data_IF_977310774776
#
_entry.id   IF_977310774776
#
_cell.length_a   1.000
_cell.length_b   1.000
_cell.length_c   1.000
_cell.angle_alpha   90.00
_cell.angle_beta   90.00
_cell.angle_gamma   90.00
#
_symmetry.space_group_name_H-M   'P 1'
#
loop_
_entity.id
_entity.type
_entity.pdbx_description
1 polymer ?
#
# COMPACT_ATOMS: atom_id res chain seq x y z
N UNK A 1 40.48 20.27 -42.41
CA UNK A 1 39.72 20.56 -40.87
C UNK A 1 38.22 20.06 -41.27
N UNK A 2 38.28 18.56 -41.50
CA UNK A 2 36.92 17.96 -41.71
C UNK A 2 36.28 17.65 -40.63
N UNK A 3 35.18 18.33 -40.33
CA UNK A 3 34.04 18.65 -39.20
C UNK A 3 33.52 17.26 -39.53
N UNK A 4 33.63 16.03 -38.40
CA UNK A 4 32.36 15.31 -37.92
C UNK A 4 31.40 15.87 -37.69
N UNK A 5 30.61 15.86 -38.65
CA UNK A 5 28.86 15.96 -38.25
C UNK A 5 28.54 14.80 -37.10
N UNK A 6 28.64 14.54 -35.91
CA UNK A 6 27.91 13.55 -35.15
C UNK A 6 26.14 13.52 -35.37
N UNK A 7 25.73 12.17 -36.18
CA UNK A 7 24.38 13.01 -36.37
C UNK A 7 24.12 11.42 -35.37
N UNK A 8 23.41 12.02 -34.10
CA UNK A 8 22.88 11.07 -32.92
C UNK A 8 21.56 10.69 -33.61
N UNK A 9 21.16 9.84 -34.16
CA UNK A 9 19.94 9.11 -34.14
C UNK A 9 19.74 8.72 -32.98
N UNK A 10 19.07 9.59 -32.30
CA UNK A 10 18.88 8.83 -30.42
C UNK A 10 18.02 7.89 -31.18
N UNK A 11 17.52 6.49 -30.64
CA UNK A 11 16.57 5.55 -30.41
C UNK A 11 15.69 6.02 -30.16
N UNK A 12 14.21 6.01 -30.30
CA UNK A 12 12.93 6.85 -29.41
C UNK A 12 12.73 5.73 -27.93
N UNK A 13 13.93 4.94 -27.55
CA UNK A 13 13.99 4.83 -26.65
C UNK A 13 14.88 5.26 -25.42
N UNK A 14 14.47 5.79 -24.28
CA UNK A 14 15.84 5.98 -23.07
C UNK A 14 16.53 5.40 -23.10
N UNK A 15 17.92 5.29 -22.05
CA UNK A 15 18.64 4.62 -22.18
C UNK A 15 18.22 3.64 -20.97
N UNK A 16 17.40 4.04 -19.57
CA UNK A 16 17.42 3.00 -18.83
C UNK A 16 16.29 2.07 -19.78
N UNK A 17 15.73 2.45 -20.86
CA UNK A 17 14.58 1.24 -21.70
C UNK A 17 15.91 0.23 -22.03
N UNK A 18 16.73 1.03 -22.70
CA UNK A 18 17.69 0.16 -23.54
C UNK A 18 18.49 -0.50 -22.52
N UNK A 19 18.65 -0.26 -21.37
CA UNK A 19 19.85 -0.97 -20.48
C UNK A 19 18.74 -2.26 -19.76
N UNK A 20 17.25 -2.06 -19.61
CA UNK A 20 16.44 -3.10 -19.46
C UNK A 20 16.05 -4.74 -20.33
N UNK A 21 15.65 -3.98 -21.77
CA UNK A 21 15.96 -4.46 -22.73
C UNK A 21 17.31 -5.24 -22.85
N UNK A 22 18.25 -4.70 -23.35
CA UNK A 22 19.50 -5.97 -22.91
C UNK A 22 19.87 -6.62 -21.65
N UNK A 23 19.13 -6.56 -20.82
CA UNK A 23 19.21 -7.13 -19.45
C UNK A 23 18.36 -8.11 -19.64
N UNK A 24 17.39 -8.07 -20.16
CA UNK A 24 16.37 -9.26 -20.09
C UNK A 24 16.74 -10.05 -21.28
N UNK A 25 17.46 -9.53 -22.60
CA UNK A 25 17.95 -10.27 -23.59
C UNK A 25 18.87 -11.30 -23.14
N UNK A 26 19.87 -10.78 -22.30
CA UNK A 26 21.18 -11.53 -21.69
C UNK A 26 20.72 -12.43 -20.89
N UNK A 27 19.56 -12.81 -20.06
CA UNK A 27 19.37 -13.37 -18.82
C UNK A 27 18.27 -14.62 -19.47
N UNK A 28 17.55 -14.13 -20.69
CA UNK A 28 16.75 -14.73 -21.59
C UNK A 28 17.94 -15.80 -22.65
N UNK A 29 18.93 -15.32 -23.29
CA UNK A 29 19.65 -16.10 -23.58
C UNK A 29 20.41 -17.41 -22.44
N UNK A 30 20.59 -17.06 -21.58
CA UNK A 30 21.40 -17.69 -20.78
C UNK A 30 20.41 -18.95 -20.46
N UNK A 31 18.89 -18.36 -20.40
CA UNK A 31 18.22 -19.61 -19.84
C UNK A 31 17.91 -19.22 -18.34
N UNK A 32 18.17 -17.95 -17.86
CA UNK A 32 17.73 -17.88 -16.26
C UNK A 32 16.12 -16.91 -16.02
N UNK A 33 15.49 -16.93 -17.46
CA UNK A 33 13.99 -16.42 -17.21
C UNK A 33 13.29 -16.66 -18.15
N UNK A 34 12.14 -17.39 -18.18
CA UNK A 34 11.50 -17.59 -18.49
C UNK A 34 10.42 -16.04 -18.94
N UNK A 35 10.40 -15.21 -20.38
CA UNK A 35 9.65 -14.26 -20.44
C UNK A 35 7.75 -14.30 -20.38
N UNK A 36 7.60 -15.70 -20.48
CA UNK A 36 6.46 -16.07 -20.29
C UNK A 36 5.94 -16.05 -19.18
N UNK A 37 6.36 -16.47 -18.18
CA UNK A 37 6.52 -16.46 -16.80
C UNK A 37 6.48 -14.94 -16.12
N UNK A 38 7.43 -13.73 -16.81
CA UNK A 38 7.30 -12.73 -16.20
C UNK A 38 6.08 -12.00 -16.77
N UNK A 39 5.81 -12.39 -17.78
CA UNK A 39 4.22 -11.78 -18.42
C UNK A 39 3.35 -11.84 -17.37
N UNK A 40 3.18 -13.45 -16.50
CA UNK A 40 2.33 -13.37 -15.82
C UNK A 40 2.44 -13.11 -14.30
N UNK A 41 4.05 -12.51 -13.98
CA UNK A 41 3.86 -11.75 -12.67
C UNK A 41 3.43 -10.44 -12.79
N UNK A 42 3.74 -9.97 -14.42
CA UNK A 42 3.51 -8.38 -14.09
C UNK A 42 2.12 -7.97 -14.29
N UNK A 43 1.27 -9.45 -14.64
CA UNK A 43 -0.30 -9.44 -15.24
C UNK A 43 -0.85 -9.03 -13.15
N UNK A 44 -0.30 -10.41 -12.81
CA UNK A 44 -0.49 -10.58 -11.29
C UNK A 44 -0.81 -9.28 -10.16
N UNK A 45 0.70 -8.38 -10.50
CA UNK A 45 0.47 -7.42 -9.93
C UNK A 45 0.23 -6.27 -10.49
N UNK A 46 -0.03 -6.02 -11.78
CA UNK A 46 -1.25 -4.83 -12.50
C UNK A 46 -2.29 -5.10 -12.29
N UNK A 47 -2.95 -6.29 -12.52
CA UNK A 47 -4.27 -6.39 -12.18
C UNK A 47 -5.37 -7.19 -11.26
N UNK A 48 -4.50 -8.11 -10.83
CA UNK A 48 -5.24 -8.99 -9.58
C UNK A 48 -4.52 -9.12 -8.55
N UNK A 49 -3.70 -8.22 -8.03
CA UNK A 49 -3.10 -8.00 -6.62
C UNK A 49 -3.02 -6.17 -6.71
N UNK A 50 -4.43 -5.78 -5.36
CA UNK A 50 -4.63 -4.58 -4.95
C UNK A 50 -5.12 -4.35 -3.76
N UNK A 51 -5.29 -2.96 -3.41
CA UNK A 51 -5.89 -2.36 -2.64
C UNK A 51 -7.27 -2.81 -1.90
N UNK A 52 -7.93 -3.47 -3.41
CA UNK A 52 -9.62 -3.97 -2.96
C UNK A 52 -8.97 -5.32 -1.88
N UNK A 53 -8.38 -5.94 -1.88
CA UNK A 53 -8.26 -7.11 -1.21
C UNK A 53 -8.02 -6.70 0.75
N UNK A 54 -7.28 -5.26 0.78
CA UNK A 54 -7.16 -5.07 2.01
C UNK A 54 -8.57 -4.58 2.59
N UNK A 55 -9.23 -3.56 1.42
CA UNK A 55 -10.53 -3.20 1.61
C UNK A 55 -11.17 -4.55 2.30
N UNK A 56 -11.54 -4.86 1.49
CA UNK A 56 -12.53 -6.09 2.23
C UNK A 56 -11.94 -7.12 3.61
N UNK A 57 -11.01 -7.10 3.93
CA UNK A 57 -10.10 -7.45 5.46
C UNK A 57 -10.34 -6.55 6.48
N UNK A 58 -10.31 -5.45 5.86
CA UNK A 58 -10.58 -4.20 6.91
C UNK A 58 -12.32 -3.79 7.04
N UNK A 59 -13.58 -4.45 5.82
CA UNK A 59 -14.49 -4.04 6.01
C UNK A 59 -15.44 -5.44 6.89
N UNK A 60 -14.68 -6.46 6.80
CA UNK A 60 -14.92 -7.82 7.37
C UNK A 60 -14.96 -7.41 9.06
N UNK A 61 -13.43 -7.18 9.16
CA UNK A 61 -13.36 -7.08 10.61
C UNK A 61 -14.36 -5.57 10.99
N UNK A 62 -14.56 -4.86 10.68
CA UNK A 62 -15.60 -4.30 11.05
C UNK A 62 -17.42 -4.64 10.70
N UNK A 63 -17.60 -5.70 10.64
CA UNK A 63 -19.06 -6.29 10.70
C UNK A 63 -19.18 -7.90 11.62
N UNK A 64 -17.54 -8.65 11.69
CA UNK A 64 -17.18 -9.54 12.24
C UNK A 64 -16.79 -9.49 13.15
N UNK A 65 -16.78 -9.08 14.89
CA UNK A 65 -15.98 -9.46 16.04
C UNK A 65 -15.15 -10.35 16.21
N UNK A 66 -15.25 -11.84 15.80
CA UNK A 66 -14.63 -12.64 15.97
C UNK A 66 -13.49 -12.73 14.58
N UNK A 67 -13.72 -12.42 13.74
CA UNK A 67 -12.66 -11.69 12.52
C UNK A 67 -11.68 -10.59 13.13
N UNK A 68 -12.33 -9.78 13.46
CA UNK A 68 -11.53 -8.44 14.06
C UNK A 68 -10.50 -9.01 15.40
N UNK A 69 -10.96 -10.03 16.27
CA UNK A 69 -10.23 -10.01 17.32
C UNK A 69 -8.84 -11.48 16.90
N UNK A 70 -9.48 -11.96 15.70
CA UNK A 70 -8.62 -12.85 14.66
C UNK A 70 -7.25 -12.48 14.72
N UNK A 71 -7.90 -11.68 13.29
CA UNK A 71 -7.01 -10.26 12.98
C UNK A 71 -5.96 -9.74 13.67
N UNK A 72 -6.42 -9.27 14.69
CA UNK A 72 -5.24 -8.75 15.88
C UNK A 72 -4.34 -9.33 16.58
N UNK A 73 -4.85 -10.69 16.70
CA UNK A 73 -3.86 -11.84 16.96
C UNK A 73 -2.75 -12.32 16.31
N UNK A 74 -3.34 -12.95 15.09
CA UNK A 74 -2.62 -12.97 14.16
C UNK A 74 -3.13 -13.10 12.55
N UNK A 75 -2.78 -11.71 12.03
CA UNK A 75 -2.93 -11.29 10.84
C UNK A 75 -2.43 -11.68 9.77
N UNK A 76 -1.86 -12.88 9.96
CA UNK A 76 -1.56 -13.54 8.76
C UNK A 76 -2.45 -14.61 8.46
N UNK A 77 -2.74 -15.30 9.70
CA UNK A 77 -3.67 -16.68 9.25
C UNK A 77 -5.03 -16.06 8.56
N UNK A 78 -5.70 -14.82 8.97
CA UNK A 78 -6.79 -13.98 8.93
C UNK A 78 -7.24 -13.87 7.18
N UNK A 79 -5.92 -13.08 7.03
CA UNK A 79 -6.11 -12.69 5.59
C UNK A 79 -5.46 -13.84 4.64
N UNK A 80 -5.25 -15.34 5.46
CA UNK A 80 -5.04 -15.74 4.37
C UNK A 80 -6.42 -16.84 4.46
N UNK A 81 -7.03 -16.72 5.55
CA UNK A 81 -8.64 -17.63 5.37
C UNK A 81 -9.38 -16.70 3.92
N UNK A 82 -9.27 -15.51 3.78
CA UNK A 82 -9.69 -14.96 2.48
C UNK A 82 -8.93 -15.41 0.89
N UNK A 83 -8.02 -16.28 1.11
CA UNK A 83 -6.90 -16.27 -0.05
C UNK A 83 -5.77 -15.04 -0.29
N UNK A 84 -5.75 -14.42 1.03
CA UNK A 84 -4.25 -13.50 0.52
C UNK A 84 -3.17 -13.63 1.16
N UNK A 85 -2.50 -14.28 0.42
CA UNK A 85 -1.19 -14.93 1.00
C UNK A 85 0.02 -14.53 -0.01
N UNK A 86 1.23 -15.14 -0.22
CA UNK A 86 2.38 -14.76 -0.93
C UNK A 86 3.38 -13.76 -0.49
N UNK A 87 4.08 -13.22 -1.54
CA UNK A 87 4.97 -12.48 -1.04
C UNK A 87 4.98 -11.31 -0.54
N UNK A 88 5.97 -10.78 0.60
CA UNK A 88 5.96 -9.52 1.23
C UNK A 88 4.81 -9.32 1.70
N UNK A 89 4.28 -10.68 2.18
CA UNK A 89 2.90 -10.69 3.56
C UNK A 89 3.01 -11.92 3.70
N UNK A 90 4.04 -12.59 4.31
CA UNK A 90 4.21 -13.76 4.67
C UNK A 90 4.42 -13.82 6.48
N UNK A 91 4.41 -12.27 6.55
CA UNK A 91 4.03 -12.48 8.28
C UNK A 91 3.67 -10.75 8.14
N UNK A 92 2.32 -10.87 8.46
CA UNK A 92 1.30 -9.85 8.52
C UNK A 92 1.09 -9.38 10.27
N UNK A 93 1.16 -8.10 10.57
CA UNK A 93 0.87 -7.64 11.54
C UNK A 93 -0.37 -6.85 11.36
N UNK A 94 -1.71 -6.30 11.75
CA UNK A 94 -2.49 -5.88 12.09
C UNK A 94 -2.43 -4.73 12.96
N UNK A 95 -2.89 -3.15 12.82
CA UNK A 95 -2.62 -2.54 13.46
C UNK A 95 -3.96 -1.76 14.02
N UNK A 96 -4.89 -1.70 14.94
CA UNK A 96 -5.61 -1.20 15.25
C UNK A 96 -6.06 0.68 15.52
N UNK A 97 -6.36 1.32 14.50
CA UNK A 97 -6.51 3.15 15.24
C UNK A 97 -7.58 3.05 15.81
N UNK A 98 -7.43 3.55 16.96
CA UNK A 98 -8.26 4.21 18.04
C UNK A 98 -8.63 5.67 18.11
N UNK A 99 -9.74 6.23 19.05
CA UNK A 99 -9.74 7.76 19.38
C UNK A 99 -8.70 8.05 19.87
N UNK A 100 -8.03 7.09 20.56
CA UNK A 100 -6.75 7.90 21.32
C UNK A 100 -5.62 7.56 20.44
N UNK A 101 -5.40 6.43 19.50
CA UNK A 101 -4.08 6.22 18.58
C UNK A 101 -4.14 5.77 17.36
N UNK A 102 -3.23 6.48 16.59
CA UNK A 102 -3.39 6.75 15.02
C UNK A 102 -2.17 5.87 14.78
N UNK A 103 -1.88 4.58 13.73
CA UNK A 103 -1.28 4.37 13.12
C UNK A 103 -0.76 4.88 11.76
N UNK A 104 1.06 4.74 11.74
CA UNK A 104 1.54 5.16 10.12
C UNK A 104 1.95 3.86 10.02
N UNK A 105 2.49 3.57 8.37
CA UNK A 105 3.22 2.59 8.34
C UNK A 105 4.66 3.31 7.05
N UNK A 106 5.76 3.08 7.50
CA UNK A 106 6.61 2.76 6.86
C UNK A 106 8.07 2.27 6.37
N UNK A 107 8.72 2.46 5.75
CA UNK A 107 10.27 1.75 5.59
C UNK A 107 11.04 2.47 4.98
N UNK A 108 12.09 3.07 6.05
CA UNK A 108 12.72 4.14 6.36
C UNK A 108 13.52 4.00 5.06
N UNK A 109 14.60 2.71 5.02
CA UNK A 109 15.64 1.93 4.49
C UNK A 109 14.87 2.17 2.81
N UNK A 110 14.51 1.32 2.40
CA UNK A 110 13.52 0.96 1.00
C UNK A 110 11.85 1.49 0.45
N UNK A 111 11.28 -0.09 0.81
CA UNK A 111 10.16 0.63 0.20
C UNK A 111 9.40 -0.85 0.73
N UNK A 112 9.39 -1.66 1.82
CA UNK A 112 8.94 -3.05 2.13
C UNK A 112 7.78 -2.69 2.51
N UNK A 113 6.48 -3.29 2.04
CA UNK A 113 4.98 -2.92 2.14
C UNK A 113 4.27 -4.61 1.76
N UNK A 114 3.06 -4.59 2.42
CA UNK A 114 1.94 -5.62 2.35
C UNK A 114 1.46 -6.33 1.28
N UNK A 115 2.22 -6.50 0.22
CA UNK A 115 2.14 -6.92 -1.29
C UNK A 115 0.99 -7.60 -1.28
N UNK A 116 0.06 -8.59 -0.69
CA UNK A 116 -1.06 -9.58 -0.45
C UNK A 116 -2.01 -8.69 -0.66
N UNK A 117 -2.31 -7.99 0.13
CA UNK A 117 -3.33 -6.73 0.71
C UNK A 117 -3.57 -5.61 -0.08
N UNK A 118 -2.27 -4.99 -0.20
CA UNK A 118 -2.62 -3.62 -0.70
C UNK A 118 -1.69 -3.63 -2.21
N UNK A 119 -0.99 -4.81 -2.85
CA UNK A 119 -0.37 -4.73 -4.10
C UNK A 119 1.07 -4.05 -4.28
N UNK A 120 1.42 -3.03 -4.91
CA UNK A 120 2.60 -2.29 -5.23
C UNK A 120 2.39 -1.10 -4.24
N UNK A 121 3.59 -1.02 -3.67
CA UNK A 121 3.79 0.78 -3.03
C UNK A 121 3.42 1.75 -4.08
N UNK A 122 2.46 3.04 -3.38
CA UNK A 122 2.41 3.82 -4.56
C UNK A 122 4.07 4.59 -4.59
N UNK A 123 4.10 5.43 -5.56
CA UNK A 123 5.59 6.19 -5.34
C UNK A 123 5.64 7.50 -4.00
N UNK A 124 5.36 7.72 -3.55
CA UNK A 124 5.20 8.36 -2.54
C UNK A 124 5.75 8.23 -1.32
N UNK A 125 5.40 6.45 -1.58
CA UNK A 125 5.75 5.85 -0.40
C UNK A 125 7.40 5.81 -0.25
N UNK A 126 7.55 5.45 -1.55
CA UNK A 126 8.54 4.83 -2.01
C UNK A 126 9.99 6.22 -1.78
N UNK A 127 9.30 7.33 -2.10
CA UNK A 127 10.13 8.61 -2.08
C UNK A 127 10.98 8.93 -0.97
N UNK A 128 11.71 9.32 -0.88
CA UNK A 128 12.86 10.05 -0.08
C UNK A 128 12.17 11.38 0.79
N UNK A 129 11.02 12.21 0.52
CA UNK A 129 10.36 13.10 1.47
C UNK A 129 9.53 12.18 2.30
N UNK A 130 8.72 11.36 2.03
CA UNK A 130 8.28 10.03 2.69
C UNK A 130 9.31 9.60 3.99
N UNK A 131 9.87 8.39 3.42
CA UNK A 131 10.62 7.70 4.43
C UNK A 131 11.66 8.53 5.16
N UNK A 132 12.39 9.90 5.08
CA UNK A 132 12.69 10.33 5.95
C UNK A 132 11.53 11.24 7.17
N UNK A 133 10.47 11.45 6.54
CA UNK A 133 9.82 12.65 7.38
C UNK A 133 9.01 11.94 8.06
N UNK A 134 8.25 10.84 7.93
CA UNK A 134 7.35 10.20 8.50
C UNK A 134 7.66 9.58 10.01
N UNK A 135 9.02 9.33 10.31
CA UNK A 135 9.52 9.01 11.31
C UNK A 135 10.05 10.17 12.53
N UNK A 136 9.71 11.53 12.03
CA UNK A 136 10.68 12.45 12.85
C UNK A 136 9.56 13.58 12.79
N UNK A 137 8.53 14.11 11.39
CA UNK A 137 7.35 14.54 11.59
C UNK A 137 6.01 13.90 11.20
N UNK A 138 5.35 12.57 11.86
CA UNK A 138 4.71 12.18 11.02
C UNK A 138 3.29 13.03 10.92
N UNK A 139 2.91 14.62 12.20
CA UNK A 139 1.93 15.12 12.52
C UNK A 139 2.04 15.78 11.01
N UNK A 140 3.10 16.41 10.76
CA UNK A 140 3.72 17.08 9.19
C UNK A 140 3.17 16.92 7.89
N UNK A 141 3.60 15.69 7.67
CA UNK A 141 3.43 14.65 6.57
C UNK A 141 1.95 14.18 6.39
N UNK A 142 1.28 13.77 8.08
CA UNK A 142 -0.60 13.43 7.71
C UNK A 142 -1.24 14.92 7.33
N UNK A 143 -0.54 16.45 7.52
CA UNK A 143 -1.60 17.02 7.27
C UNK A 143 -1.24 17.46 5.51
N UNK A 144 0.23 16.75 4.85
CA UNK A 144 0.63 17.19 3.48
C UNK A 144 -0.47 15.89 3.16
N UNK A 145 -1.04 15.45 3.35
CA UNK A 145 -2.16 14.21 2.99
C UNK A 145 -3.41 14.43 3.09
N UNK A 146 -4.26 16.18 3.52
CA UNK A 146 -4.87 16.66 4.17
C UNK A 146 -5.35 15.94 6.00
N UNK A 147 -4.95 15.25 6.65
CA UNK A 147 -5.17 14.49 7.45
C UNK A 147 -4.57 15.43 8.92
N UNK A 148 -5.88 15.81 9.75
CA UNK A 148 -5.35 16.47 11.07
C UNK A 148 -5.74 15.64 11.99
N UNK A 149 -5.26 15.48 12.75
CA UNK A 149 -5.46 14.94 14.37
C UNK A 149 -5.40 15.89 15.55
N UNK A 150 -6.84 15.48 16.47
CA UNK A 150 -6.19 15.90 17.67
C UNK A 150 -4.85 15.87 18.07
N UNK A 151 -4.59 16.89 19.50
CA UNK A 151 -3.15 17.09 19.63
C UNK A 151 -3.14 16.12 20.75
N UNK A 152 -4.27 15.27 21.28
CA UNK A 152 -4.32 14.41 22.10
C UNK A 152 -4.44 13.13 21.44
N UNK A 153 -4.29 12.44 20.41
CA UNK A 153 -4.16 12.19 19.71
C UNK A 153 -2.81 11.15 19.24
N UNK A 154 -2.67 9.95 20.18
CA UNK A 154 -0.93 9.47 20.16
C UNK A 154 -0.72 9.13 18.51
N UNK A 155 0.73 9.54 18.19
CA UNK A 155 1.04 8.65 16.83
C UNK A 155 1.86 7.45 16.95
N UNK A 156 1.60 6.16 16.42
CA UNK A 156 2.70 5.41 16.41
C UNK A 156 3.20 5.21 15.00
N UNK A 157 4.40 5.24 14.41
CA UNK A 157 5.14 4.75 13.07
C UNK A 157 5.61 3.90 13.14
N UNK A 158 5.26 2.95 12.57
CA UNK A 158 5.54 1.83 12.54
C UNK A 158 6.82 1.59 11.01
N UNK A 159 7.93 1.52 11.50
CA UNK A 159 9.33 1.22 10.55
C UNK A 159 9.46 -0.15 9.81
N UNK A 160 8.93 -0.85 8.57
CA UNK A 160 9.47 -1.89 8.66
C UNK A 160 10.61 -2.30 8.07
N UNK A 161 11.86 -2.52 9.12
CA UNK A 161 12.96 -3.10 9.12
C UNK A 161 13.29 -4.33 9.12
N UNK A 162 12.50 -5.45 9.06
CA UNK A 162 12.43 -6.66 9.12
C UNK A 162 11.34 -7.06 8.15
N UNK A 163 11.00 -8.32 7.93
CA UNK A 163 10.47 -8.76 7.60
C UNK A 163 9.08 -9.26 7.81
N UNK A 164 8.33 -8.33 9.12
CA UNK A 164 7.04 -8.09 9.16
C UNK A 164 6.71 -7.15 8.32
N UNK A 165 5.27 -7.11 8.19
CA UNK A 165 4.28 -6.43 7.41
C UNK A 165 3.25 -5.81 7.97
N UNK A 166 3.18 -4.62 7.39
CA UNK A 166 1.75 -3.82 9.33
C UNK A 166 0.80 -3.75 7.73
N UNK A 167 -0.55 -3.51 8.04
CA UNK A 167 -1.86 -2.95 8.00
C UNK A 167 -2.76 -2.62 8.49
N UNK A 168 -2.67 -1.54 8.69
CA UNK A 168 -3.69 -0.34 9.37
C UNK A 168 -4.79 -0.98 9.35
N UNK A 169 -5.68 -1.17 10.15
CA UNK A 169 -6.99 -1.42 10.67
C UNK A 169 -7.79 0.18 11.10
N UNK A 170 -8.31 1.28 9.78
CA UNK A 170 -8.70 2.05 10.32
C UNK A 170 -9.99 2.14 11.13
N UNK A 171 -10.83 3.14 11.90
CA UNK A 171 -12.01 3.46 12.80
C UNK A 171 -12.73 3.16 11.36
N UNK A 172 -13.99 2.84 11.77
CA UNK A 172 -15.38 2.52 10.91
C UNK A 172 -15.61 4.28 11.55
N UNK A 173 -15.88 5.07 9.64
CA UNK A 173 -16.65 6.03 10.07
C UNK A 173 -18.33 6.09 10.82
N UNK A 174 -18.49 7.08 11.25
CA UNK A 174 -20.00 7.35 11.52
C UNK A 174 -20.76 7.18 10.49
N UNK A 175 -22.15 6.94 10.87
CA UNK A 175 -23.45 7.28 9.85
C UNK A 175 -23.51 6.15 8.37
N UNK A 176 -22.73 5.06 8.73
CA UNK A 176 -22.13 3.31 8.70
C UNK A 176 -22.95 2.70 8.66
N UNK A 177 -23.80 2.80 9.87
CA UNK A 177 -24.32 1.66 10.80
C UNK A 177 -24.93 0.35 9.96
N UNK A 178 -25.77 1.13 8.59
CA UNK A 178 -26.45 0.44 8.02
C UNK A 178 -26.08 -0.51 6.54
N UNK A 179 -24.65 -0.38 5.89
CA UNK A 179 -24.00 -0.11 5.07
C UNK A 179 -24.09 -2.12 5.03
N UNK A 180 -23.88 -2.57 4.14
CA UNK A 180 -23.39 -4.08 3.49
C UNK A 180 -21.58 -3.62 3.88
N UNK A 181 -21.00 -5.07 4.03
CA UNK A 181 -19.53 -5.52 4.32
C UNK A 181 -19.12 -4.76 2.52
N UNK A 182 -19.52 -5.19 1.94
CA UNK A 182 -19.60 -4.42 0.24
C UNK A 182 -18.66 -2.97 0.19
N UNK A 183 -19.77 -2.16 0.92
CA UNK A 183 -20.24 -0.95 0.68
C UNK A 183 -19.72 0.12 1.54
N UNK A 184 -19.29 -1.06 2.28
CA UNK A 184 -18.20 -0.26 4.07
C UNK A 184 -16.53 -0.59 2.81
N UNK A 185 -16.29 -1.74 2.45
CA UNK A 185 -14.95 -1.78 1.96
C UNK A 185 -15.16 -0.65 0.46
N UNK A 186 -16.12 0.00 -0.08
CA UNK A 186 -16.36 0.40 -1.09
C UNK A 186 -15.38 2.16 -0.25
N UNK A 187 -15.79 2.32 0.62
CA UNK A 187 -15.11 2.99 1.64
C UNK A 187 -13.97 3.31 1.69
N UNK A 188 -13.27 2.25 2.20
CA UNK A 188 -11.76 1.62 2.82
C UNK A 188 -10.57 2.07 1.50
N UNK A 189 -9.93 3.19 1.83
CA UNK A 189 -8.78 3.44 0.84
C UNK A 189 -7.46 2.78 1.19
N UNK A 190 -6.64 2.59 0.00
CA UNK A 190 -5.45 2.52 0.45
C UNK A 190 -4.43 3.41 1.38
N UNK A 191 -4.68 4.61 1.35
CA UNK A 191 -4.10 5.73 2.42
C UNK A 191 -4.74 5.35 3.30
N UNK A 192 -5.56 5.11 4.05
CA UNK A 192 -6.51 4.51 5.31
C UNK A 192 -5.48 3.44 5.77
N UNK A 193 -5.20 2.42 5.17
CA UNK A 193 -4.68 1.25 5.45
C UNK A 193 -3.13 1.08 5.27
N UNK A 194 -2.70 2.55 4.70
CA UNK A 194 -1.40 2.84 4.85
C UNK A 194 -1.19 3.74 6.17
N UNK A 195 -2.64 4.34 7.04
CA UNK A 195 -2.74 4.87 7.84
C UNK A 195 -2.16 7.10 7.74
N UNK A 196 -2.17 7.17 6.33
CA UNK A 196 -2.48 8.49 5.63
C UNK A 196 -3.07 9.36 5.60
N UNK A 197 -4.42 8.99 5.60
CA UNK A 197 -5.68 9.25 5.44
C UNK A 197 -6.60 8.32 6.76
N UNK A 198 -7.78 9.40 6.91
CA UNK A 198 -8.64 8.53 7.91
C UNK A 198 -9.84 8.10 6.81
N UNK A 199 -10.82 7.07 6.93
CA UNK A 199 -11.72 6.65 6.17
C UNK A 199 -12.92 7.70 6.12
N UNK A 200 -13.34 8.48 5.13
CA UNK A 200 -14.48 9.47 5.17
C UNK A 200 -15.62 8.96 5.41
N UNK A 201 -16.40 9.90 6.18
CA UNK A 201 -18.18 8.93 6.21
C UNK A 201 -18.81 9.33 4.79
N UNK A 202 -19.79 8.77 4.76
CA UNK A 202 -20.51 8.67 3.20
C UNK A 202 -21.21 10.36 3.24
N UNK A 203 -21.32 11.10 2.18
CA UNK A 203 -21.75 12.46 2.60
C UNK A 203 -23.31 12.34 2.68
N UNK A 204 -23.86 12.93 3.62
CA UNK A 204 -25.57 12.94 3.84
C UNK A 204 -25.79 13.77 2.79
N UNK A 205 -26.76 13.33 2.59
CA UNK A 205 -27.80 13.57 1.38
C UNK A 205 -28.38 14.96 1.73
N UNK A 206 -28.26 16.22 2.22
CA UNK A 206 -28.64 17.35 2.76
C UNK A 206 -27.26 18.59 3.31
N UNK A 207 -26.30 18.46 3.11
CA UNK A 207 -25.02 19.56 3.80
C UNK A 207 -24.53 20.20 2.78
N UNK A 208 -25.19 20.58 1.70
CA UNK A 208 -24.92 22.17 0.74
C UNK A 208 -25.68 22.34 1.08
N UNK A 209 -25.80 23.45 1.58
CA UNK A 209 -26.55 24.69 1.61
C UNK A 209 -25.62 25.92 1.10
#
# INVERSE_FOLDING_TARGET
>A
MTGHDHAHQHSELGEMDLRVRALESVLTQKGYIDPAALDVLIDTYQTRIGPRNGARVVARAWVDREFHDWLLQDATAAIASLGYTGRQGEHMVAVENTAEQHHMVVCTLCSCYPWPVLGLPPTWYKSAPYRSRAVKDPRGVLADFGTVLPESTRIRVWDSTAEVRYLVIPQRPEGTEGLSEEELAALVTRDSMIGTRRVEAPATPGSAA
#
